data_IF_251449985911
#
_entry.id   IF_251449985911
#
_cell.length_a   1.000
_cell.length_b   1.000
_cell.length_c   1.000
_cell.angle_alpha   90.00
_cell.angle_beta   90.00
_cell.angle_gamma   90.00
#
_symmetry.space_group_name_H-M   'P 1'
#
loop_
_entity.id
_entity.type
_entity.pdbx_description
1 polymer ?
#
# COMPACT_ATOMS: atom_id res chain seq x y z
N UNK A 1 -9.63 -35.93 33.08
CA UNK A 1 -9.55 -34.73 32.23
C UNK A 1 -10.62 -35.77 30.92
N UNK A 2 -12.15 -35.15 30.86
CA UNK A 2 -12.77 -35.58 30.68
C UNK A 2 -13.10 -35.58 29.09
N UNK A 3 -13.83 -36.53 28.37
CA UNK A 3 -14.19 -36.91 27.19
C UNK A 3 -14.46 -35.53 26.76
N UNK A 4 -15.58 -34.69 26.92
CA UNK A 4 -15.66 -33.35 26.72
C UNK A 4 -14.74 -32.89 26.22
N UNK A 5 -13.90 -32.04 27.39
CA UNK A 5 -12.41 -31.81 27.05
C UNK A 5 -12.12 -31.80 26.13
N UNK A 6 -11.55 -33.34 25.47
CA UNK A 6 -10.99 -33.53 24.54
C UNK A 6 -11.57 -33.18 23.10
N UNK A 7 -13.22 -32.93 23.12
CA UNK A 7 -14.00 -32.57 22.09
C UNK A 7 -13.96 -31.33 21.40
N UNK A 8 -13.72 -30.62 23.18
CA UNK A 8 -13.71 -28.96 23.04
C UNK A 8 -12.39 -29.01 21.98
N UNK A 9 -11.11 -29.27 22.45
CA UNK A 9 -10.10 -28.98 22.20
C UNK A 9 -9.60 -28.85 20.65
N UNK A 10 -10.51 -30.62 20.31
CA UNK A 10 -10.29 -31.11 18.93
C UNK A 10 -10.87 -29.77 17.84
N UNK A 11 -12.16 -29.52 18.91
CA UNK A 11 -12.77 -28.23 17.55
C UNK A 11 -12.24 -27.10 17.75
N UNK A 12 -11.66 -26.76 18.79
CA UNK A 12 -11.04 -25.19 18.78
C UNK A 12 -9.83 -25.06 17.99
N UNK A 13 -9.38 -26.84 17.72
CA UNK A 13 -7.30 -26.74 16.54
C UNK A 13 -8.22 -26.64 15.48
N UNK A 14 -9.43 -27.32 15.20
CA UNK A 14 -10.09 -27.41 13.72
C UNK A 14 -9.97 -25.78 13.55
N UNK A 15 -10.99 -25.37 14.43
CA UNK A 15 -11.41 -24.12 14.23
C UNK A 15 -10.29 -22.76 13.66
N UNK A 16 -8.95 -22.91 14.44
CA UNK A 16 -7.95 -22.15 14.64
C UNK A 16 -7.45 -22.70 13.14
N UNK A 17 -7.24 -24.20 12.62
CA UNK A 17 -6.73 -24.36 11.61
C UNK A 17 -6.89 -23.78 10.28
N UNK A 18 -8.74 -24.05 10.61
CA UNK A 18 -9.57 -23.18 9.12
C UNK A 18 -9.58 -21.72 9.16
N UNK A 19 -9.26 -21.20 9.94
CA UNK A 19 -8.83 -20.12 10.37
C UNK A 19 -7.99 -19.31 9.31
N UNK A 20 -6.32 -19.98 10.15
CA UNK A 20 -4.74 -19.92 9.63
C UNK A 20 -5.60 -20.23 8.06
N UNK A 21 -5.76 -21.13 7.14
CA UNK A 21 -5.80 -21.61 5.54
C UNK A 21 -6.59 -20.27 5.43
N UNK A 22 -8.37 -19.77 6.34
CA UNK A 22 -8.53 -18.88 5.39
C UNK A 22 -8.03 -17.65 5.02
N UNK A 23 -7.07 -17.17 6.26
CA UNK A 23 -6.50 -16.07 6.22
C UNK A 23 -5.26 -15.80 5.31
N UNK A 24 -4.27 -17.52 4.95
CA UNK A 24 -3.47 -17.31 4.13
C UNK A 24 -3.76 -17.68 2.73
N UNK A 25 -4.87 -17.88 2.59
CA UNK A 25 -5.44 -18.17 0.99
C UNK A 25 -5.71 -16.64 0.99
N UNK A 26 -6.34 -15.86 1.50
CA UNK A 26 -7.21 -14.14 1.74
C UNK A 26 -6.02 -13.43 1.31
N UNK A 27 -4.85 -13.65 2.23
CA UNK A 27 -3.30 -13.14 1.72
C UNK A 27 -2.71 -13.65 0.40
N UNK A 28 -2.68 -14.66 -0.05
CA UNK A 28 -2.22 -14.70 -1.32
C UNK A 28 -2.85 -14.23 -2.25
N UNK A 29 -4.05 -14.44 -2.20
CA UNK A 29 -5.41 -13.60 -3.47
C UNK A 29 -4.97 -12.32 -3.64
N UNK A 30 -5.07 -11.72 -2.06
CA UNK A 30 -4.66 -10.31 -2.26
C UNK A 30 -3.38 -9.71 -2.64
N UNK A 31 -2.46 -10.49 -2.78
CA UNK A 31 -1.02 -10.13 -3.17
C UNK A 31 -0.82 -10.52 -4.08
N UNK A 32 -1.65 -11.46 -5.12
CA UNK A 32 -1.21 -12.03 -6.65
C UNK A 32 -1.58 -11.25 -7.59
N UNK A 33 -2.47 -10.30 -7.57
CA UNK A 33 -3.23 -9.74 -8.55
C UNK A 33 -3.31 -8.15 -8.18
N UNK A 34 -2.98 -6.94 -9.05
CA UNK A 34 -3.00 -5.61 -8.88
C UNK A 34 -4.81 -5.06 -8.52
N UNK A 35 -5.27 -5.85 -8.82
CA UNK A 35 -6.62 -5.96 -8.78
C UNK A 35 -7.21 -5.47 -7.63
N UNK A 36 -6.96 -7.28 -6.79
CA UNK A 36 -7.18 -6.92 -5.82
C UNK A 36 -6.65 -5.87 -4.37
N UNK A 37 -5.23 -6.35 -4.43
CA UNK A 37 -4.34 -5.03 -3.66
C UNK A 37 -4.63 -3.87 -3.82
N UNK A 38 -5.09 -3.19 -5.30
CA UNK A 38 -5.81 -2.18 -4.72
C UNK A 38 -7.21 -1.81 -4.32
N UNK A 39 -8.03 -2.76 -4.72
CA UNK A 39 -8.88 -2.76 -3.59
C UNK A 39 -8.92 -2.57 -2.24
N UNK A 40 -8.23 -3.68 -1.90
CA UNK A 40 -8.01 -3.77 -0.40
C UNK A 40 -7.07 -2.80 0.46
N UNK A 41 -6.45 -1.72 -0.04
CA UNK A 41 -5.62 -0.34 0.11
C UNK A 41 -6.80 0.66 -0.05
N UNK A 42 -7.62 0.60 -0.50
CA UNK A 42 -8.61 1.95 -0.70
C UNK A 42 -9.62 1.09 -0.19
N UNK A 43 -9.72 0.23 0.05
CA UNK A 43 -10.90 -0.15 1.91
C UNK A 43 -10.30 0.20 2.87
N UNK A 44 -8.74 -0.06 3.02
CA UNK A 44 -8.13 0.68 4.38
C UNK A 44 -8.05 2.08 4.53
N UNK A 45 -7.77 2.55 3.47
CA UNK A 45 -8.02 4.09 3.06
C UNK A 45 -8.98 4.85 3.67
N UNK A 46 -10.28 4.43 3.00
CA UNK A 46 -11.63 4.60 3.05
C UNK A 46 -12.08 4.50 4.56
N UNK A 47 -10.93 3.45 5.27
CA UNK A 47 -11.73 3.05 6.56
C UNK A 47 -11.01 3.65 7.57
N UNK A 48 -9.71 4.32 7.18
CA UNK A 48 -9.08 5.51 7.70
C UNK A 48 -9.12 6.58 8.37
N UNK A 49 -10.18 7.20 7.15
CA UNK A 49 -10.55 8.43 7.27
C UNK A 49 -9.69 9.42 6.90
N UNK A 50 -8.93 8.85 6.01
CA UNK A 50 -7.73 9.59 5.21
C UNK A 50 -8.39 10.31 3.41
N UNK A 51 -8.01 11.26 3.76
CA UNK A 51 -9.40 12.23 2.55
C UNK A 51 -8.44 11.46 0.81
N UNK A 52 -9.69 10.79 -0.24
CA UNK A 52 -9.16 10.77 -0.94
C UNK A 52 -8.43 11.43 -2.00
N UNK A 53 -8.62 12.77 -1.83
CA UNK A 53 -7.97 13.53 -2.42
C UNK A 53 -6.96 13.92 -1.96
N UNK A 54 -6.38 13.98 -1.08
CA UNK A 54 -5.06 13.63 -1.05
C UNK A 54 -4.20 12.31 -0.68
N UNK A 55 -4.94 11.49 -0.70
CA UNK A 55 -3.85 9.96 -0.91
C UNK A 55 -4.63 9.50 -2.49
N UNK A 56 -3.52 8.65 -3.26
CA UNK A 56 -4.03 7.64 -4.05
C UNK A 56 -3.27 6.66 -4.45
N UNK A 57 -3.69 5.20 -4.21
CA UNK A 57 -2.64 4.29 -4.83
C UNK A 57 -3.50 3.48 -5.75
N UNK A 58 -2.20 2.92 -6.47
CA UNK A 58 -2.48 2.10 -7.75
C UNK A 58 -0.99 1.09 -7.98
N UNK A 59 -1.81 0.22 -8.47
CA UNK A 59 -0.63 -1.30 -8.27
C UNK A 59 -0.74 -1.57 -9.70
N UNK A 60 0.17 -1.99 -10.30
CA UNK A 60 0.59 -2.10 -12.12
C UNK A 60 0.97 -3.07 -12.04
N UNK A 61 1.67 -4.34 -13.15
CA UNK A 61 2.17 -5.07 -13.40
C UNK A 61 3.43 -4.24 -14.09
N UNK A 62 4.87 -4.76 -14.60
CA UNK A 62 5.95 -4.00 -14.59
C UNK A 62 5.78 -3.47 -16.21
N UNK A 63 5.03 -4.31 -16.52
CA UNK A 63 5.04 -4.14 -18.28
C UNK A 63 4.26 -2.50 -18.27
N UNK A 64 2.63 -2.70 -17.38
CA UNK A 64 1.64 -1.99 -17.60
C UNK A 64 2.19 -0.66 -17.14
N UNK A 65 3.17 -0.31 -16.22
CA UNK A 65 4.17 0.07 -15.53
C UNK A 65 4.84 1.52 -16.56
N UNK A 66 5.77 0.27 -16.77
CA UNK A 66 6.61 0.90 -18.14
C UNK A 66 5.94 1.51 -19.54
N UNK A 67 4.87 0.83 -19.97
CA UNK A 67 3.90 1.47 -20.57
C UNK A 67 3.71 2.63 -20.05
N UNK A 68 3.04 3.07 -19.12
CA UNK A 68 2.24 3.97 -18.61
C UNK A 68 3.24 5.30 -18.50
N UNK A 69 4.21 5.21 -17.52
CA UNK A 69 5.42 6.12 -16.90
C UNK A 69 6.39 6.31 -17.44
N UNK A 70 6.76 5.48 -17.84
CA UNK A 70 8.14 5.05 -18.74
C UNK A 70 7.75 5.14 -20.39
N UNK A 71 6.53 5.60 -20.85
CA UNK A 71 6.29 5.27 -22.09
C UNK A 71 7.21 4.34 -23.32
N UNK A 72 8.09 3.18 -22.35
CA UNK A 72 8.46 1.83 -23.12
C UNK A 72 7.61 0.49 -22.89
N UNK A 73 7.80 -0.38 -23.86
CA UNK A 73 7.24 -1.32 -23.78
C UNK A 73 8.49 -2.41 -23.20
N UNK A 74 7.81 -2.76 -22.08
CA UNK A 74 9.15 -4.15 -21.52
C UNK A 74 8.94 -5.20 -22.08
N UNK A 75 10.79 -5.69 -22.38
CA UNK A 75 10.21 -7.27 -22.71
C UNK A 75 10.76 -7.65 -21.06
N UNK A 76 10.22 -9.35 -21.33
CA UNK A 76 10.52 -10.00 -20.09
C UNK A 76 11.92 -10.37 -19.62
N UNK A 77 12.57 -10.10 -20.51
CA UNK A 77 14.41 -9.90 -19.75
C UNK A 77 14.90 -8.42 -19.50
N UNK A 78 14.11 -7.61 -19.35
CA UNK A 78 14.49 -5.94 -18.86
C UNK A 78 14.42 -5.69 -17.78
N UNK A 79 15.57 -5.46 -17.00
CA UNK A 79 15.11 -5.14 -15.62
C UNK A 79 14.27 -4.01 -15.48
N UNK A 80 13.12 -3.53 -15.03
CA UNK A 80 12.53 -2.64 -14.87
C UNK A 80 12.86 -1.74 -13.74
N UNK A 81 13.78 -2.42 -12.79
CA UNK A 81 14.41 -1.19 -11.52
C UNK A 81 15.44 -0.61 -12.18
N UNK A 82 16.28 -1.53 -13.34
CA UNK A 82 17.47 -0.48 -14.18
C UNK A 82 16.58 0.25 -15.13
N UNK A 83 15.73 0.35 -15.72
CA UNK A 83 15.02 1.07 -16.85
C UNK A 83 14.70 2.39 -15.58
N UNK A 84 13.87 2.01 -14.40
CA UNK A 84 13.48 3.04 -13.81
C UNK A 84 14.41 4.15 -13.49
N UNK A 85 15.54 3.56 -12.73
CA UNK A 85 16.81 4.02 -12.14
C UNK A 85 17.32 4.94 -13.27
N UNK A 86 16.94 4.68 -14.92
CA UNK A 86 18.07 5.48 -15.98
C UNK A 86 17.32 6.63 -16.03
N UNK A 87 15.33 6.65 -15.89
CA UNK A 87 14.55 7.75 -16.09
C UNK A 87 14.98 8.38 -14.79
N UNK A 88 14.40 8.34 -13.71
CA UNK A 88 14.43 8.83 -12.68
C UNK A 88 15.48 8.92 -11.53
N UNK A 89 16.55 8.19 -11.55
CA UNK A 89 17.90 8.46 -11.28
C UNK A 89 17.32 7.47 -9.92
N UNK A 90 18.89 7.66 -9.10
CA UNK A 90 18.89 6.66 -7.63
C UNK A 90 18.93 7.56 -6.06
N UNK A 91 18.95 9.08 -6.41
CA UNK A 91 19.06 9.89 -5.29
C UNK A 91 18.07 9.55 -4.04
N UNK A 92 16.81 9.33 -4.37
CA UNK A 92 15.43 8.62 -2.76
C UNK A 92 15.80 7.11 -3.07
N UNK A 93 16.60 6.57 -3.57
CA UNK A 93 16.30 4.95 -3.68
C UNK A 93 16.45 4.29 -2.51
N UNK A 94 15.80 3.47 -1.99
CA UNK A 94 15.60 2.84 -0.72
C UNK A 94 15.31 1.33 -1.16
N UNK A 95 16.74 0.62 -0.99
CA UNK A 95 16.54 -0.89 -1.35
C UNK A 95 16.70 -1.73 0.02
N UNK A 96 14.87 -2.14 0.01
CA UNK A 96 14.61 -3.50 1.17
C UNK A 96 14.82 -4.65 0.55
N UNK A 97 14.84 -5.45 1.56
CA UNK A 97 14.67 -7.10 0.68
C UNK A 97 13.73 -7.20 0.12
N UNK A 98 12.57 -7.19 0.27
CA UNK A 98 11.70 -7.75 -1.21
C UNK A 98 11.26 -6.93 -2.17
N UNK A 99 11.46 -5.16 -2.11
CA UNK A 99 10.78 -4.10 -2.86
C UNK A 99 11.99 -3.37 -2.95
N UNK A 100 12.42 -2.35 -3.84
CA UNK A 100 13.10 -1.18 -3.92
C UNK A 100 11.87 0.06 -4.20
N UNK A 101 12.08 1.07 -3.10
CA UNK A 101 11.32 2.22 -3.27
C UNK A 101 12.25 3.28 -3.66
N UNK A 102 11.16 4.31 -4.54
CA UNK A 102 11.81 6.02 -4.56
C UNK A 102 10.67 6.43 -4.04
N UNK A 103 10.96 7.76 -3.17
CA UNK A 103 10.15 9.06 -2.72
C UNK A 103 10.32 9.98 -4.09
N UNK A 104 9.55 10.06 -4.85
CA UNK A 104 9.92 11.27 -5.74
C UNK A 104 8.83 12.63 -5.36
N UNK A 105 9.46 13.79 -5.45
CA UNK A 105 8.45 15.02 -5.29
C UNK A 105 8.14 15.19 -6.77
N UNK A 106 6.22 15.72 -7.40
CA UNK A 106 5.83 16.16 -8.49
C UNK A 106 6.52 17.18 -8.62
N UNK A 107 7.09 17.42 -9.68
CA UNK A 107 8.16 18.76 -10.34
C UNK A 107 7.57 19.35 -10.62
N UNK A 108 5.91 19.66 -10.43
CA UNK A 108 4.98 21.17 -10.68
C UNK A 108 4.43 21.05 -9.15
N UNK A 109 4.65 20.72 -8.20
CA UNK A 109 4.08 21.03 -7.03
C UNK A 109 4.61 20.26 -5.90
N UNK A 110 5.52 20.86 -5.17
CA UNK A 110 6.81 20.44 -3.98
C UNK A 110 5.31 19.85 -2.55
N UNK A 111 4.32 19.98 -2.84
CA UNK A 111 3.53 19.71 -1.79
C UNK A 111 2.97 17.89 -2.03
N UNK A 112 3.21 17.61 -2.99
CA UNK A 112 3.43 16.38 -3.94
C UNK A 112 3.89 15.06 -3.88
N UNK A 113 3.99 14.15 -3.13
CA UNK A 113 4.73 13.08 -3.37
C UNK A 113 4.16 11.94 -4.26
N UNK A 114 4.98 11.01 -4.59
CA UNK A 114 4.72 9.84 -5.15
C UNK A 114 6.10 9.11 -4.79
N UNK A 115 5.32 8.32 -4.01
CA UNK A 115 6.29 6.63 -3.43
C UNK A 115 6.15 5.08 -4.79
N UNK A 116 7.33 5.08 -5.21
CA UNK A 116 7.02 4.15 -6.09
C UNK A 116 7.48 2.78 -5.35
N UNK A 117 7.49 1.46 -5.74
CA UNK A 117 7.93 0.42 -4.84
C UNK A 117 7.80 -0.49 -6.08
N UNK A 118 8.71 -0.83 -6.25
CA UNK A 118 9.07 -1.98 -7.15
C UNK A 118 9.74 -3.20 -6.66
N UNK A 119 8.24 -4.13 -6.79
CA UNK A 119 8.58 -5.51 -6.12
C UNK A 119 9.86 -6.55 -6.69
N UNK A 120 10.57 -6.92 -6.33
CA UNK A 120 11.68 -8.29 -6.72
C UNK A 120 11.48 -9.44 -6.89
N UNK A 121 10.18 -9.91 -6.49
CA UNK A 121 10.11 -11.04 -6.63
C UNK A 121 8.81 -11.20 -7.65
N UNK A 122 7.74 -9.92 -7.49
CA UNK A 122 6.55 -10.23 -8.09
C UNK A 122 6.66 -9.57 -9.56
N UNK A 123 5.95 -9.56 -10.04
CA UNK A 123 5.44 -8.60 -11.69
C UNK A 123 4.98 -7.19 -11.22
N UNK A 124 5.00 -6.70 -10.11
CA UNK A 124 3.98 -5.56 -8.95
C UNK A 124 4.81 -4.58 -9.29
N UNK A 125 4.61 -3.26 -9.43
CA UNK A 125 4.60 -2.40 -9.33
C UNK A 125 3.81 -1.33 -7.96
N UNK A 126 4.03 -0.93 -7.23
CA UNK A 126 2.83 -0.10 -6.30
C UNK A 126 3.04 1.37 -6.47
N UNK A 127 2.15 2.06 -6.70
CA UNK A 127 2.32 3.46 -7.25
C UNK A 127 1.37 4.25 -5.65
N UNK A 128 2.16 4.78 -4.66
CA UNK A 128 1.09 5.87 -3.81
C UNK A 128 1.32 7.17 -3.70
N UNK A 129 0.56 8.05 -4.26
CA UNK A 129 0.67 9.69 -4.49
C UNK A 129 0.21 10.37 -3.28
N UNK A 130 0.99 10.92 -2.60
CA UNK A 130 0.16 12.04 -1.49
C UNK A 130 0.73 13.39 -1.35
N UNK A 131 -0.26 14.18 -0.70
CA UNK A 131 -0.42 15.40 -0.64
C UNK A 131 0.41 15.95 0.85
N UNK A 132 2.17 16.21 0.87
CA UNK A 132 2.49 16.21 1.78
C UNK A 132 1.68 17.78 2.94
N UNK A 133 0.77 17.68 4.20
CA UNK A 133 0.48 18.32 4.94
C UNK A 133 1.39 19.03 5.96
N UNK A 134 1.65 20.70 5.68
CA UNK A 134 3.19 20.79 6.27
C UNK A 134 2.35 21.80 7.37
N UNK A 135 2.29 21.02 8.40
CA UNK A 135 2.20 21.54 9.55
C UNK A 135 3.54 22.50 10.04
N UNK A 136 3.50 23.79 9.99
CA UNK A 136 4.70 24.34 10.86
C UNK A 136 5.89 23.78 10.14
N UNK A 137 5.66 24.10 9.36
CA UNK A 137 7.24 23.92 8.30
C UNK A 137 8.27 22.57 8.89
N UNK A 138 7.73 21.67 9.05
CA UNK A 138 7.68 20.34 9.00
C UNK A 138 7.14 19.32 8.32
N UNK A 139 7.43 18.54 7.53
CA UNK A 139 6.94 16.77 6.78
C UNK A 139 6.35 16.19 7.72
N UNK A 140 4.74 15.89 7.25
CA UNK A 140 4.93 14.76 8.18
C UNK A 140 3.66 14.87 9.90
N UNK A 141 3.04 16.05 9.28
CA UNK A 141 2.05 16.14 10.34
C UNK A 141 0.64 14.86 10.65
N UNK A 142 0.66 14.48 11.41
CA UNK A 142 -0.37 13.67 12.11
C UNK A 142 -1.58 14.31 11.36
N UNK A 143 -1.97 12.92 11.02
CA UNK A 143 -3.91 13.01 10.57
C UNK A 143 -4.66 13.64 11.18
N UNK A 144 -4.29 13.63 13.00
CA UNK A 144 -5.06 13.63 13.77
C UNK A 144 -5.25 14.82 14.46
N UNK A 145 -5.78 15.90 13.66
CA UNK A 145 -5.68 17.17 14.42
C UNK A 145 -7.06 18.10 13.80
N UNK A 146 -7.72 17.48 13.29
CA UNK A 146 -9.03 18.33 12.30
C UNK A 146 -10.40 17.11 12.58
N UNK A 147 -10.11 16.65 13.15
CA UNK A 147 -11.71 16.32 14.00
C UNK A 147 -11.96 17.00 14.89
N UNK A 148 -12.36 18.07 14.73
CA UNK A 148 -13.64 18.58 15.72
C UNK A 148 -14.52 17.74 16.89
N UNK A 149 -14.18 17.76 17.94
CA UNK A 149 -15.46 17.08 18.29
C UNK A 149 -16.68 17.35 18.08
N UNK A 150 -17.87 16.94 18.08
CA UNK A 150 -18.71 17.70 17.85
C UNK A 150 -19.39 18.13 19.12
N UNK A 151 -19.93 19.70 18.84
CA UNK A 151 -20.65 20.44 19.63
C UNK A 151 -21.29 19.87 20.31
N UNK A 152 -21.18 19.54 22.18
CA UNK A 152 -21.94 19.47 22.79
C UNK A 152 -23.53 20.21 23.10
N UNK A 153 -24.41 19.24 22.17
CA UNK A 153 -25.87 19.88 22.02
C UNK A 153 -27.01 20.16 23.65
N UNK A 154 -25.85 20.88 24.83
CA UNK A 154 -26.29 20.96 26.50
C UNK A 154 -25.79 22.21 26.89
N UNK A 155 -26.07 23.41 25.94
CA UNK A 155 -26.49 24.47 27.05
C UNK A 155 -26.45 25.67 26.30
N UNK A 156 -27.79 26.05 26.13
CA UNK A 156 -28.67 26.84 25.78
C UNK A 156 -29.71 27.11 26.02
#
# INVERSE_FOLDING_TARGET
>A
MGRKMKKYLKIAIYTLLTLFILIFISGILVFSNPFFMNTHVNLLIKHSGTDPHEFKFETYTKEKFALEYLNVSLSPEDDCIELFESHYGTANKKDEFLMVTYDIPDPQDNSTYTLYGISKYTDLVYVSTRKAHWANGRRGGTFHKDVRPPEDPGRG
#
